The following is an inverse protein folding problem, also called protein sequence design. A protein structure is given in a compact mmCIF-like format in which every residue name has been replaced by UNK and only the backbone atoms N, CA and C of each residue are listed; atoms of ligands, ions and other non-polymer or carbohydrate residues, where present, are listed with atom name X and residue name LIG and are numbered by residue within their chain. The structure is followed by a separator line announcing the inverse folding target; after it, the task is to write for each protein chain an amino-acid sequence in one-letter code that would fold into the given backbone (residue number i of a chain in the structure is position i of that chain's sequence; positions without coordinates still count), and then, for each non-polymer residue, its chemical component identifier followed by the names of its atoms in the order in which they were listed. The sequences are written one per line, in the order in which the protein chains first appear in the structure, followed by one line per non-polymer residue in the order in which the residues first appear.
data_IF_809184614648
#
_entry.id   IF_809184614648
#
_cell.length_a   1.000
_cell.length_b   1.000
_cell.length_c   1.000
_cell.angle_alpha   90.00
_cell.angle_beta   90.00
_cell.angle_gamma   90.00
#
_symmetry.space_group_name_H-M   'P 1'
#
loop_
_entity.id
_entity.type
_entity.pdbx_description
1 polymer ?
#
# COMPACT_ATOMS: atom_id res chain seq x y z
N UNK A 1 -4.99 -2.01 -9.09
CA UNK A 1 -4.25 -2.10 -10.40
C UNK A 1 -3.32 -1.17 -10.17
N UNK A 2 -2.36 -0.92 -11.26
CA UNK A 2 -1.16 -0.67 -11.23
C UNK A 2 -1.07 0.08 -12.93
N UNK A 3 -1.20 1.39 -13.13
CA UNK A 3 -0.56 2.01 -14.25
C UNK A 3 0.74 2.63 -14.42
N UNK A 4 1.60 1.57 -15.33
CA UNK A 4 2.94 1.62 -15.30
C UNK A 4 3.62 3.08 -16.13
N UNK A 5 2.53 3.24 -17.07
CA UNK A 5 2.83 4.81 -17.58
C UNK A 5 3.09 6.22 -16.98
N UNK A 6 2.09 5.82 -16.25
CA UNK A 6 1.86 7.38 -14.97
C UNK A 6 2.26 6.72 -13.83
N UNK A 7 2.35 5.31 -13.24
CA UNK A 7 3.02 4.90 -11.90
C UNK A 7 1.61 5.44 -11.10
N UNK A 8 0.46 5.23 -11.36
CA UNK A 8 -0.67 5.57 -10.55
C UNK A 8 -0.85 4.03 -10.21
N UNK A 9 -0.87 3.66 -8.88
CA UNK A 9 -1.31 2.69 -8.06
C UNK A 9 -2.91 2.95 -7.15
N UNK A 10 -4.12 2.33 -8.06
CA UNK A 10 -5.24 2.22 -7.48
C UNK A 10 -5.27 0.97 -5.99
N UNK A 11 -5.33 1.55 -5.33
CA UNK A 11 -4.84 0.53 -3.90
C UNK A 11 -6.23 0.08 -3.35
N UNK A 12 -7.32 0.17 -3.90
CA UNK A 12 -8.30 0.27 -2.95
C UNK A 12 -8.38 -0.02 -1.23
N UNK A 13 -8.75 -0.80 -0.95
CA UNK A 13 -8.35 -0.95 0.85
C UNK A 13 -7.22 -1.77 1.00
N UNK A 14 -6.90 -2.34 -0.14
CA UNK A 14 -5.46 -2.99 0.43
C UNK A 14 -4.10 -1.72 0.97
N UNK A 15 -4.63 -0.02 0.58
CA UNK A 15 -3.80 0.43 1.36
C UNK A 15 -4.93 1.93 2.08
N UNK A 16 -4.79 2.35 3.08
CA UNK A 16 -5.04 3.36 3.63
C UNK A 16 -4.42 4.73 4.07
N UNK A 17 -4.83 5.59 3.80
CA UNK A 17 -4.41 7.16 3.64
C UNK A 17 -4.83 7.87 5.20
N UNK A 18 -5.13 7.46 5.62
CA UNK A 18 -6.03 8.12 6.53
C UNK A 18 -5.14 8.73 7.68
N UNK A 19 -4.06 8.03 8.34
CA UNK A 19 -3.49 8.03 9.54
C UNK A 19 -1.78 8.49 9.03
N UNK A 20 -1.72 8.47 7.74
CA UNK A 20 -0.81 8.39 6.96
C UNK A 20 -0.93 6.47 6.28
N UNK A 21 0.00 6.36 5.39
CA UNK A 21 0.27 5.30 4.54
C UNK A 21 0.21 3.75 5.56
N UNK A 22 -0.72 2.95 5.49
CA UNK A 22 -1.28 1.49 6.15
C UNK A 22 -1.63 0.76 5.72
N UNK A 23 -1.18 -0.45 6.22
CA UNK A 23 -1.81 -1.59 4.80
C UNK A 23 -3.64 -2.07 5.51
N UNK A 24 -3.87 -2.56 5.23
CA UNK A 24 -5.57 -3.47 5.35
C UNK A 24 -5.79 -3.71 6.29
N UNK A 25 -7.10 -3.46 6.44
CA UNK A 25 -7.66 -3.15 8.07
C UNK A 25 -7.96 -4.56 8.51
N UNK A 26 -7.06 -5.20 9.84
CA UNK A 26 -7.23 -6.51 10.25
C UNK A 26 -8.84 -7.08 10.27
N UNK A 27 -9.58 -6.21 10.99
CA UNK A 27 -11.25 -6.23 11.04
C UNK A 27 -11.89 -7.15 9.58
N UNK A 28 -11.30 -6.33 8.26
CA UNK A 28 -12.10 -6.74 6.99
C UNK A 28 -11.38 -7.73 5.98
N UNK A 29 -10.35 -7.80 6.55
CA UNK A 29 -9.16 -8.57 5.66
C UNK A 29 -9.25 -9.87 6.39
N UNK A 30 -9.84 -10.78 5.56
CA UNK A 30 -9.40 -12.21 5.71
C UNK A 30 -8.14 -13.18 6.25
N UNK A 31 -7.06 -12.53 5.45
CA UNK A 31 -5.63 -13.05 4.99
C UNK A 31 -4.84 -11.96 4.99
N UNK A 32 -4.39 -11.73 6.57
CA UNK A 32 -3.34 -11.17 6.70
C UNK A 32 -1.82 -11.03 5.93
N UNK A 33 -1.58 -12.39 6.18
CA UNK A 33 -0.62 -12.71 5.68
C UNK A 33 -0.34 -12.56 4.04
N UNK A 34 -1.11 -12.86 3.30
CA UNK A 34 -1.43 -12.47 1.48
C UNK A 34 -1.13 -10.87 1.68
N UNK A 35 -2.35 -10.61 2.49
CA UNK A 35 -2.39 -8.79 2.16
C UNK A 35 -0.75 -8.34 2.21
N UNK A 36 0.18 -8.54 3.37
CA UNK A 36 1.17 -8.50 3.54
C UNK A 36 2.02 -8.99 2.14
N UNK A 37 2.23 -9.60 1.60
CA UNK A 37 2.83 -10.52 0.71
C UNK A 37 2.55 -9.82 -0.29
N UNK A 38 1.19 -8.89 -0.63
CA UNK A 38 0.67 -8.09 -1.62
C UNK A 38 1.06 -6.49 -1.75
N UNK A 39 1.48 -6.35 -0.09
CA UNK A 39 2.17 -4.85 -0.09
C UNK A 39 3.74 -4.92 -0.64
N UNK A 40 4.04 -5.78 -0.34
CA UNK A 40 5.66 -6.54 -0.72
C UNK A 40 5.84 -6.41 -2.48
N UNK A 41 4.38 -6.80 -2.89
CA UNK A 41 4.63 -6.53 -4.74
C UNK A 41 4.72 -5.55 -4.84
N UNK A 42 3.50 -4.63 -4.27
CA UNK A 42 3.51 -3.26 -4.46
C UNK A 42 4.72 -2.10 -4.69
N UNK A 43 5.13 -2.67 -3.32
CA UNK A 43 6.49 -2.12 -3.01
C UNK A 43 7.76 -2.20 -4.53
N UNK A 44 7.73 -3.56 -4.70
CA UNK A 44 8.87 -3.34 -6.02
C UNK A 44 8.07 -2.40 -7.30
N UNK A 45 7.21 -1.94 -7.71
CA UNK A 45 6.89 -1.49 -8.50
C UNK A 45 7.04 0.39 -8.93
N UNK A 46 7.23 0.54 -9.37
CA UNK A 46 7.84 2.37 -9.70
C UNK A 46 6.63 3.07 -9.53
N UNK A 47 5.64 3.18 -8.26
CA UNK A 47 4.52 3.55 -8.03
C UNK A 47 5.11 5.19 -7.40
N UNK A 48 4.67 6.18 -8.29
CA UNK A 48 4.06 7.65 -7.87
C UNK A 48 3.08 7.99 -7.15
N UNK A 49 2.25 7.47 -7.48
CA UNK A 49 0.80 8.09 -7.22
C UNK A 49 0.02 7.03 -6.56
N UNK A 50 -0.23 6.70 -5.13
CA UNK A 50 -1.68 5.68 -4.24
C UNK A 50 -2.92 6.45 -4.64
N UNK A 51 -3.62 5.67 -4.98
CA UNK A 51 -5.19 6.08 -5.00
C UNK A 51 -5.93 5.06 -3.77
N UNK A 52 -6.14 5.54 -2.30
CA UNK A 52 -6.15 4.47 -1.41
C UNK A 52 -7.90 4.29 -1.52
N UNK A 53 -8.76 3.41 -0.92
CA UNK A 53 -10.06 2.94 -0.42
C UNK A 53 -10.66 4.48 0.57
N UNK A 54 -9.83 4.31 1.54
CA UNK A 54 -9.95 5.25 2.28
C UNK A 54 -9.05 6.25 2.55
N UNK A 55 -9.37 7.65 2.48
CA UNK A 55 -8.20 8.85 3.11
C UNK A 55 -8.01 9.58 1.48
N UNK A 56 -6.95 10.31 1.58
CA UNK A 56 -6.73 11.27 0.87
C UNK A 56 -5.07 10.86 -0.20
N UNK A 57 -5.37 10.91 -1.97
CA UNK A 57 -4.73 10.74 -2.64
C UNK A 57 -2.73 10.73 -1.92
N UNK A 58 -1.96 9.87 -1.87
CA UNK A 58 -0.67 10.31 -1.92
C UNK A 58 -0.14 10.15 -2.83
N UNK A 59 0.52 11.53 -3.24
CA UNK A 59 1.27 12.19 -4.63
C UNK A 59 2.90 12.32 -4.07
N UNK A 60 3.77 12.37 -2.69
CA UNK A 60 4.32 12.88 -2.37
C UNK A 60 4.97 11.44 -1.99
N UNK A 61 6.39 11.10 -1.85
CA UNK A 61 7.13 10.40 -0.80
C UNK A 61 6.62 8.90 -0.81
N UNK A 62 5.87 8.51 -1.77
CA UNK A 62 5.10 7.19 -2.00
C UNK A 62 5.72 6.29 -2.45
N UNK A 63 7.20 5.68 -2.93
CA UNK A 63 7.93 4.87 -3.22
C UNK A 63 8.64 4.77 -1.60
N UNK A 64 9.14 5.92 -0.66
CA UNK A 64 9.56 5.74 0.68
C UNK A 64 8.67 5.01 1.40
N UNK A 65 7.45 5.54 0.96
CA UNK A 65 6.13 5.55 2.52
C UNK A 65 5.94 3.28 2.30
N UNK A 66 6.01 3.12 0.79
CA UNK A 66 5.48 1.67 0.74
C UNK A 66 6.93 0.89 0.79
N UNK A 67 7.83 1.54 0.83
CA UNK A 67 8.87 0.49 0.83
C UNK A 67 8.92 0.33 2.74
N UNK A 68 8.87 0.95 3.52
CA UNK A 68 8.55 1.69 4.90
C UNK A 68 7.54 0.78 5.30
N UNK A 69 6.33 0.62 4.88
CA UNK A 69 4.97 0.11 5.10
C UNK A 69 5.55 -1.94 5.01
N UNK A 70 6.30 -2.19 3.50
CA UNK A 70 6.49 -3.16 3.17
C UNK A 70 7.45 -4.03 4.09
N UNK A 71 8.57 -3.38 4.64
CA UNK A 71 9.63 -3.86 5.65
C UNK A 71 9.06 -4.04 6.87
N UNK A 72 7.81 -3.31 7.54
CA UNK A 72 6.92 -3.21 8.44
C UNK A 72 6.18 -4.82 8.61
N UNK A 73 5.46 -4.68 6.92
CA UNK A 73 4.80 -6.00 7.55
C UNK A 73 5.84 -7.65 7.80
N UNK A 74 7.00 -7.37 7.89
CA UNK A 74 7.96 -8.67 7.77
C UNK A 74 7.87 -9.10 9.93
N UNK A 75 7.06 -7.67 11.01
CA UNK A 75 7.78 -8.01 11.79
C UNK A 75 6.60 -8.68 12.79
N UNK A 76 5.78 -9.12 12.43
CA UNK A 76 4.46 -9.29 13.20
C UNK A 76 4.82 -11.45 13.07
N UNK A 77 5.90 -11.64 13.00
CA UNK A 77 6.02 -13.34 13.22
C UNK A 77 5.81 -13.81 14.71
#
# INVERSE_FOLDING_TARGET
MFDPSTGVLVAGDALRTTDGLTGPDPRYTNDMTQAAASVRRMAALDVRVILPGHGAPLTTGTAEALAKLAAHTDTTR
#
